data_IF_571145634790
#
_entry.id   IF_571145634790
#
_cell.length_a   1.000
_cell.length_b   1.000
_cell.length_c   1.000
_cell.angle_alpha   90.00
_cell.angle_beta   90.00
_cell.angle_gamma   90.00
#
_symmetry.space_group_name_H-M   'P 1'
#
loop_
_entity.id
_entity.type
_entity.pdbx_description
1 polymer ?
#
# COMPACT_ATOMS: atom_id res chain seq x y z
N UNK A 1 -15.35 -11.54 7.31
CA UNK A 1 -14.25 -11.02 7.63
C UNK A 1 -14.13 -9.95 6.77
N UNK A 2 -13.41 -8.95 7.81
CA UNK A 2 -13.76 -7.20 8.21
C UNK A 2 -12.08 -7.12 7.51
N UNK A 3 -11.79 -6.30 6.76
CA UNK A 3 -10.69 -5.67 6.19
C UNK A 3 -10.73 -4.42 5.86
N UNK A 4 -9.85 -3.86 6.87
CA UNK A 4 -9.70 -2.59 6.60
C UNK A 4 -8.37 -1.90 5.67
N UNK A 5 -8.24 -1.22 4.95
CA UNK A 5 -7.28 -0.86 3.57
C UNK A 5 -7.03 0.56 3.77
N UNK A 6 -5.28 0.95 4.38
CA UNK A 6 -4.84 2.06 4.63
C UNK A 6 -3.91 2.69 3.58
N UNK A 7 -3.40 3.70 3.41
CA UNK A 7 -4.41 4.72 2.91
C UNK A 7 -5.63 3.85 1.59
N UNK A 8 -6.63 4.33 1.57
CA UNK A 8 -7.70 4.10 0.78
C UNK A 8 -7.53 4.42 -0.43
N UNK A 9 -7.24 5.61 -1.14
CA UNK A 9 -7.12 6.35 -2.03
C UNK A 9 -5.41 6.01 -3.14
N UNK A 10 -4.57 4.87 -2.73
CA UNK A 10 -3.47 4.84 -3.79
C UNK A 10 -3.71 3.99 -4.71
N UNK A 11 -3.25 4.14 -5.62
CA UNK A 11 -3.69 3.00 -6.68
C UNK A 11 -3.63 1.39 -6.46
N UNK A 12 -2.46 1.19 -5.76
CA UNK A 12 -2.62 -0.47 -5.10
C UNK A 12 -3.52 -0.61 -3.77
N UNK A 13 -4.25 0.00 -3.59
CA UNK A 13 -5.34 -0.01 -2.67
C UNK A 13 -6.58 -0.03 -2.96
N UNK A 14 -7.26 0.74 -4.47
CA UNK A 14 -7.99 0.99 -4.93
C UNK A 14 -7.99 -0.58 -5.70
N UNK A 15 -7.06 -1.22 -5.67
CA UNK A 15 -6.59 -2.32 -6.72
C UNK A 15 -7.72 -3.70 -5.58
N UNK A 16 -6.79 -3.40 -4.56
CA UNK A 16 -7.20 -4.50 -3.39
C UNK A 16 -8.51 -4.09 -3.12
N UNK A 17 -9.01 -3.26 -2.32
CA UNK A 17 -10.37 -2.85 -2.49
C UNK A 17 -11.33 -3.17 -3.40
N UNK A 18 -10.87 -3.10 -4.91
CA UNK A 18 -11.39 -3.54 -5.82
C UNK A 18 -11.69 -5.40 -5.88
N UNK A 19 -10.29 -6.16 -5.82
CA UNK A 19 -10.55 -7.64 -5.26
C UNK A 19 -11.54 -7.95 -4.32
N UNK A 20 -11.05 -7.60 -3.21
CA UNK A 20 -11.80 -7.89 -2.04
C UNK A 20 -13.11 -7.24 -2.65
N UNK A 21 -13.75 -6.40 -2.58
CA UNK A 21 -15.40 -6.30 -3.01
C UNK A 21 -15.92 -7.77 -4.25
N UNK A 22 -14.79 -7.93 -5.35
CA UNK A 22 -15.17 -9.34 -6.16
C UNK A 22 -14.94 -10.13 -5.68
N UNK A 23 -14.18 -10.20 -4.48
CA UNK A 23 -14.29 -12.05 -3.72
C UNK A 23 -15.60 -12.26 -3.66
N UNK A 24 -15.60 -14.13 -3.92
CA UNK A 24 -16.72 -14.79 -3.63
C UNK A 24 -16.46 -15.08 -2.11
N UNK A 25 -15.83 -14.67 -1.27
CA UNK A 25 -16.04 -14.99 0.30
C UNK A 25 -16.41 -13.73 1.06
N UNK A 26 -16.94 -12.90 0.16
CA UNK A 26 -17.21 -11.47 0.59
C UNK A 26 -17.03 -10.76 1.48
N UNK A 27 -16.24 -10.28 1.87
CA UNK A 27 -15.40 -9.75 3.00
C UNK A 27 -16.25 -7.92 2.91
N UNK A 28 -16.48 -7.78 4.04
CA UNK A 28 -16.48 -6.33 4.74
C UNK A 28 -15.21 -5.61 4.28
N UNK A 29 -14.85 -4.42 3.56
CA UNK A 29 -13.88 -3.43 3.48
C UNK A 29 -13.97 -2.39 4.06
N UNK A 30 -13.36 -1.38 5.06
CA UNK A 30 -13.08 -0.28 4.98
C UNK A 30 -12.17 0.12 4.12
N UNK A 31 -12.51 1.33 3.69
CA UNK A 31 -11.42 2.15 3.30
C UNK A 31 -11.10 3.36 3.74
N UNK A 32 -9.70 3.83 4.59
CA UNK A 32 -9.59 4.96 5.19
C UNK A 32 -8.69 5.95 3.77
N UNK A 33 -9.83 7.16 4.19
CA UNK A 33 -9.17 8.25 3.62
C UNK A 33 -9.10 9.84 4.18
N UNK A 34 -7.86 10.38 3.67
CA UNK A 34 -7.91 11.83 4.11
C UNK A 34 -9.03 12.85 3.70
N UNK A 35 -9.82 12.29 2.40
CA UNK A 35 -10.80 13.10 2.27
C UNK A 35 -11.84 12.30 1.46
N UNK A 36 -12.84 11.95 1.82
CA UNK A 36 -13.69 11.02 2.05
C UNK A 36 -14.28 11.00 0.26
N UNK A 37 -14.02 12.57 -0.32
CA UNK A 37 -14.82 12.81 -1.96
C UNK A 37 -13.49 11.91 -2.73
N UNK A 38 -12.35 11.53 -2.58
CA UNK A 38 -11.81 10.60 -3.15
C UNK A 38 -11.94 9.32 -3.05
N UNK A 39 -12.54 8.50 -2.31
CA UNK A 39 -13.60 7.77 -2.38
C UNK A 39 -14.87 7.24 -3.29
N UNK A 40 -14.11 6.21 -4.22
CA UNK A 40 -14.11 6.04 -6.06
C UNK A 40 -16.01 5.80 -5.93
N UNK A 41 -16.90 6.29 -6.48
CA UNK A 41 -18.09 6.52 -6.43
C UNK A 41 -18.59 4.79 -6.93
N UNK A 42 -17.43 4.14 -7.96
CA UNK A 42 -18.04 2.49 -8.05
C UNK A 42 -17.80 1.45 -6.68
N UNK A 43 -17.14 1.95 -5.54
CA UNK A 43 -17.46 1.39 -4.35
C UNK A 43 -18.46 1.75 -3.18
N UNK A 44 -18.88 2.79 -3.65
CA UNK A 44 -19.97 2.71 -2.67
C UNK A 44 -21.56 1.92 -2.85
N UNK A 45 -21.90 1.71 -4.09
CA UNK A 45 -22.95 0.53 -4.94
C UNK A 45 -22.90 -1.02 -3.67
N UNK A 46 -22.34 -1.79 -3.33
CA UNK A 46 -21.96 -2.86 -2.25
C UNK A 46 -22.10 -2.50 -1.49
N UNK A 47 -23.26 -2.94 -0.44
CA UNK A 47 -23.31 -2.97 0.96
C UNK A 47 -22.09 -3.39 1.99
N UNK A 48 -21.66 -3.53 1.57
CA UNK A 48 -19.97 -4.59 2.07
C UNK A 48 -18.95 -3.27 1.87
N UNK A 49 -18.59 -2.02 1.63
CA UNK A 49 -18.18 -1.35 1.73
C UNK A 49 -18.33 0.24 2.12
N UNK A 50 -17.64 0.23 3.23
CA UNK A 50 -17.40 1.79 4.08
C UNK A 50 -15.98 2.48 3.64
N UNK A 51 -16.39 3.64 3.40
CA UNK A 51 -15.57 4.45 3.82
C UNK A 51 -15.27 5.51 4.96
N UNK A 52 -14.19 5.43 5.55
CA UNK A 52 -13.52 6.72 6.99
C UNK A 52 -13.10 7.43 6.61
N UNK A 53 -12.72 8.37 7.42
CA UNK A 53 -12.27 10.06 7.02
C UNK A 53 -10.72 9.29 7.99
N UNK A 54 -9.38 9.03 7.20
CA UNK A 54 -8.82 8.93 8.75
C UNK A 54 -7.01 9.42 7.59
N UNK A 55 -5.94 9.55 8.35
CA UNK A 55 -4.82 9.82 7.95
C UNK A 55 -4.16 8.74 8.56
N UNK A 56 -2.91 8.02 7.39
CA UNK A 56 -2.14 7.47 7.87
C UNK A 56 -0.93 8.20 8.72
N UNK A 57 -0.42 9.25 8.48
CA UNK A 57 -0.11 10.19 9.28
C UNK A 57 -0.76 10.35 10.82
N UNK A 58 -1.62 10.63 11.32
CA UNK A 58 -2.10 10.59 12.26
C UNK A 58 -2.26 9.93 12.61
N UNK A 59 -2.18 9.29 13.47
CA UNK A 59 -2.12 7.88 14.63
C UNK A 59 -3.48 7.77 15.39
N UNK A 60 -3.67 8.92 15.65
CA UNK A 60 -5.63 9.20 16.40
C UNK A 60 -6.25 8.73 15.12
N UNK A 61 -6.28 9.68 14.51
CA UNK A 61 -7.37 9.05 12.67
C UNK A 61 -7.67 7.55 12.94
N UNK A 62 -6.99 6.85 13.48
CA UNK A 62 -6.76 5.41 12.59
C UNK A 62 -7.44 4.39 13.76
N UNK A 63 -8.24 4.05 13.27
CA UNK A 63 -9.56 2.83 13.81
C UNK A 63 -9.46 1.62 13.43
N UNK A 64 -8.94 0.83 13.98
CA UNK A 64 -9.39 -0.57 13.64
C UNK A 64 -9.88 -1.62 14.01
N UNK A 65 -10.35 -0.92 14.80
CA UNK A 65 -11.54 -1.84 16.47
C UNK A 65 -12.56 -2.53 15.72
N UNK A 66 -12.86 -4.12 15.29
CA UNK A 66 -13.18 -4.93 14.79
C UNK A 66 -12.86 -5.70 13.22
N UNK A 67 -11.57 -4.63 13.14
CA UNK A 67 -11.13 -5.31 11.57
C UNK A 67 -10.45 -6.90 12.06
N UNK A 68 -10.33 -7.81 11.13
CA UNK A 68 -9.33 -8.67 11.25
C UNK A 68 -8.38 -8.77 10.65
N UNK A 69 -8.48 -8.12 9.38
CA UNK A 69 -7.04 -8.00 8.69
C UNK A 69 -7.00 -6.55 8.32
N UNK A 70 -5.89 -5.84 8.29
CA UNK A 70 -5.36 -4.77 7.81
C UNK A 70 -4.09 -4.53 6.58
N UNK A 71 -4.55 -3.59 5.40
CA UNK A 71 -3.70 -4.03 4.17
C UNK A 71 -3.23 -2.74 4.02
N UNK A 72 -1.68 -2.60 4.08
CA UNK A 72 -1.33 -0.89 3.67
C UNK A 72 0.14 -1.23 3.20
N UNK A 73 0.53 0.26 2.70
CA UNK A 73 1.32 0.68 2.54
C UNK A 73 2.09 2.27 2.98
N UNK A 74 3.22 2.51 2.58
CA UNK A 74 3.80 3.87 2.93
C UNK A 74 3.80 4.74 1.39
N UNK A 75 2.78 5.70 1.73
CA UNK A 75 2.66 6.77 0.18
C UNK A 75 4.04 7.39 -0.14
N UNK A 76 4.51 7.69 -0.85
CA UNK A 76 6.05 8.28 -1.58
C UNK A 76 5.78 9.69 -0.61
N UNK A 77 6.85 10.50 -0.96
CA UNK A 77 7.04 11.52 -0.32
C UNK A 77 7.55 12.18 -1.35
N UNK A 78 7.45 13.70 -1.93
CA UNK A 78 8.23 14.21 -2.96
C UNK A 78 8.57 15.42 -2.46
N UNK A 79 8.35 15.96 -1.20
CA UNK A 79 8.45 16.97 -0.60
C UNK A 79 10.24 17.75 -0.23
N UNK A 80 11.31 16.54 -0.76
CA UNK A 80 12.43 16.72 0.07
C UNK A 80 12.87 16.61 1.43
N UNK A 81 11.60 16.06 2.27
CA UNK A 81 11.50 16.21 3.34
C UNK A 81 12.17 14.42 3.58
N UNK A 82 12.66 14.27 4.87
CA UNK A 82 13.28 12.78 5.55
C UNK A 82 11.80 11.84 5.10
N UNK A 83 12.43 10.97 4.24
CA UNK A 83 11.35 9.83 3.45
C UNK A 83 10.99 8.67 4.35
N UNK A 84 12.54 8.28 4.78
CA UNK A 84 12.98 7.26 5.82
C UNK A 84 12.13 7.17 7.18
N UNK A 85 12.34 8.68 7.49
CA UNK A 85 11.87 8.82 9.19
C UNK A 85 10.00 9.08 8.91
N UNK A 86 9.66 9.59 7.92
CA UNK A 86 8.50 9.69 7.61
C UNK A 86 7.80 8.11 6.88
N UNK A 87 8.10 7.02 6.14
CA UNK A 87 7.93 5.57 6.04
C UNK A 87 7.43 4.78 8.14
N UNK A 88 8.90 5.39 8.63
CA UNK A 88 8.98 4.81 10.09
C UNK A 88 7.49 5.29 10.90
N UNK A 89 7.26 6.60 10.95
CA UNK A 89 6.19 6.87 11.70
C UNK A 89 5.09 6.53 11.07
N UNK A 90 4.86 6.34 9.68
CA UNK A 90 3.48 5.71 9.13
C UNK A 90 3.36 4.41 9.49
N UNK A 91 4.63 3.47 9.53
CA UNK A 91 4.56 1.74 10.06
C UNK A 91 4.70 2.04 11.64
N UNK A 92 5.16 2.90 12.14
CA UNK A 92 4.62 2.99 13.77
C UNK A 92 3.17 3.36 14.24
N UNK A 93 2.04 4.35 13.61
CA UNK A 93 1.13 4.58 13.37
C UNK A 93 0.39 3.48 13.21
N UNK A 94 0.31 2.20 12.11
CA UNK A 94 -0.35 1.10 11.90
C UNK A 94 -0.11 0.31 12.78
N UNK A 95 1.25 0.17 13.24
CA UNK A 95 1.72 -0.92 14.12
C UNK A 95 0.71 -0.80 15.39
N UNK A 96 0.59 0.53 16.10
CA UNK A 96 0.19 1.47 17.33
C UNK A 96 -1.63 1.16 16.82
N UNK A 97 -1.85 0.96 16.13
CA UNK A 97 -3.17 1.04 15.91
C UNK A 97 -3.99 -0.40 15.67
N UNK A 98 -3.47 -1.51 15.49
CA UNK A 98 -2.92 -3.09 15.03
C UNK A 98 -3.39 -3.06 16.59
N UNK A 99 -2.14 -2.92 17.24
CA UNK A 99 -1.89 -3.32 19.19
C UNK A 99 -3.38 -2.93 20.05
N UNK A 100 -3.53 -1.37 18.98
CA UNK A 100 -5.10 -0.83 20.01
C UNK A 100 -6.18 -1.41 19.73
N UNK A 101 -6.52 -1.70 18.51
CA UNK A 101 -7.89 -2.87 18.09
C UNK A 101 -7.62 -3.86 18.75
N UNK A 102 -6.63 -5.09 18.87
CA UNK A 102 -6.54 -6.17 19.19
C UNK A 102 -7.33 -6.99 19.08
N UNK A 103 -8.45 -6.86 18.14
CA UNK A 103 -8.88 -8.00 16.99
C UNK A 103 -7.99 -8.52 15.55
N UNK A 104 -6.82 -7.23 15.34
CA UNK A 104 -6.39 -7.88 14.27
C UNK A 104 -6.07 -8.81 14.17
N UNK A 105 -6.10 -9.97 13.03
CA UNK A 105 -5.02 -10.82 12.99
C UNK A 105 -4.24 -11.48 11.85
N UNK A 106 -3.60 -10.17 10.94
CA UNK A 106 -3.48 -10.50 9.64
C UNK A 106 -3.03 -8.52 9.30
N UNK A 107 -1.85 -8.66 9.32
CA UNK A 107 -1.20 -7.20 8.27
C UNK A 107 -0.73 -7.29 7.35
N UNK A 108 -1.19 -6.93 5.98
CA UNK A 108 -0.56 -7.33 4.42
C UNK A 108 -0.15 -5.95 4.30
N UNK A 109 1.62 -6.03 4.52
CA UNK A 109 2.21 -4.57 3.79
C UNK A 109 2.55 -4.87 2.71
N UNK A 110 2.29 -3.95 1.41
CA UNK A 110 2.69 -3.99 0.32
C UNK A 110 4.07 -3.56 0.21
N UNK A 111 5.33 -3.74 0.19
CA UNK A 111 6.52 -3.45 0.06
C UNK A 111 7.33 -3.77 -1.19
N UNK A 112 8.29 -3.64 -1.23
CA UNK A 112 9.05 -3.32 -2.84
C UNK A 112 9.82 -4.74 -2.60
N UNK A 113 10.31 -5.42 -4.02
CA UNK A 113 11.77 -5.50 -4.06
C UNK A 113 12.78 -4.73 -3.48
N UNK A 114 14.09 -5.48 -2.87
CA UNK A 114 15.50 -4.73 -2.63
C UNK A 114 14.67 -4.69 -0.64
N UNK A 115 13.91 -4.72 -0.19
CA UNK A 115 13.50 -4.13 0.75
C UNK A 115 13.75 -5.30 2.08
N UNK A 116 14.49 -6.42 1.49
CA UNK A 116 15.62 -7.27 2.15
C UNK A 116 16.59 -6.72 2.52
N UNK A 117 17.67 -5.87 1.92
CA UNK A 117 18.53 -4.97 2.22
C UNK A 117 18.16 -4.10 3.31
N UNK A 118 19.48 -4.04 3.82
CA UNK A 118 19.23 -2.65 4.86
C UNK A 118 20.14 -1.56 4.41
N UNK A 119 21.32 -1.81 3.58
CA UNK A 119 21.83 -0.88 2.71
C UNK A 119 22.06 -1.18 1.47
N UNK A 120 22.58 0.24 0.82
CA UNK A 120 23.15 -0.39 -0.73
C UNK A 120 21.50 0.30 -1.74
N UNK A 121 20.41 0.08 -0.93
CA UNK A 121 19.11 0.49 -1.75
C UNK A 121 18.19 1.59 -1.83
N UNK A 122 18.76 2.85 -1.46
CA UNK A 122 18.44 3.79 -2.16
C UNK A 122 16.90 4.49 -1.38
N UNK A 123 16.01 4.23 -1.96
CA UNK A 123 14.59 5.00 -1.17
C UNK A 123 13.60 4.00 -0.58
N UNK A 124 14.54 2.78 -1.06
CA UNK A 124 13.71 1.30 -1.11
C UNK A 124 14.13 1.12 0.37
N UNK A 125 15.27 1.50 1.19
CA UNK A 125 15.55 1.39 2.31
C UNK A 125 14.44 1.91 3.50
N UNK A 126 13.35 2.84 3.22
CA UNK A 126 12.24 2.90 3.50
C UNK A 126 11.54 1.94 3.70
N UNK A 127 10.51 0.89 2.96
CA UNK A 127 10.63 -0.23 2.80
C UNK A 127 10.95 -1.30 4.02
N UNK A 128 12.14 -1.08 3.98
CA UNK A 128 13.00 -2.39 4.48
C UNK A 128 12.95 -1.63 6.58
N UNK A 129 12.71 -0.44 6.59
CA UNK A 129 12.36 0.35 8.02
C UNK A 129 11.54 0.05 8.09
N UNK A 130 10.15 -0.51 7.54
CA UNK A 130 8.70 -0.66 7.19
C UNK A 130 8.75 -1.94 8.02
N UNK A 131 9.09 -2.71 7.01
CA UNK A 131 8.88 -4.35 6.96
C UNK A 131 9.46 -4.44 8.55
N UNK A 132 10.59 -4.40 8.98
CA UNK A 132 10.93 -4.57 10.56
C UNK A 132 10.18 -3.61 11.50
N UNK A 133 9.71 -2.89 11.20
CA UNK A 133 8.29 -2.17 12.24
C UNK A 133 7.34 -2.89 12.61
N UNK A 134 6.81 -3.40 11.04
CA UNK A 134 5.26 -4.49 11.14
C UNK A 134 5.95 -5.60 11.54
N UNK A 135 7.17 -6.34 11.40
CA UNK A 135 7.24 -7.62 12.21
C UNK A 135 7.39 -7.98 12.86
N UNK A 136 7.45 -6.87 13.99
CA UNK A 136 6.94 -7.13 15.44
C UNK A 136 5.89 -6.67 15.98
N UNK A 137 4.96 -6.68 14.96
CA UNK A 137 3.69 -7.43 15.64
C UNK A 137 3.13 -9.12 15.94
N UNK A 138 2.46 -9.01 16.94
CA UNK A 138 1.95 -10.67 17.48
C UNK A 138 0.84 -10.78 16.94
N UNK A 139 0.94 -11.05 15.13
CA UNK A 139 -0.11 -11.02 14.30
C UNK A 139 0.43 -11.64 13.13
N UNK A 140 -0.32 -12.25 12.24
CA UNK A 140 0.42 -12.83 11.14
C UNK A 140 0.79 -11.15 10.27
N UNK A 141 2.54 -10.93 9.62
CA UNK A 141 2.41 -10.10 8.83
C UNK A 141 3.16 -10.55 7.42
N UNK A 142 2.12 -10.31 6.46
CA UNK A 142 2.51 -10.52 5.32
C UNK A 142 3.10 -9.48 4.21
N UNK A 143 4.40 -9.51 3.55
CA UNK A 143 5.03 -9.01 3.14
C UNK A 143 5.08 -9.11 1.60
N UNK A 144 4.18 -8.15 1.21
CA UNK A 144 4.02 -8.23 -0.34
C UNK A 144 4.95 -7.10 -1.44
N UNK A 145 6.43 -8.05 -1.75
CA UNK A 145 7.69 -6.87 -2.53
C UNK A 145 7.25 -7.35 -3.99
N UNK A 146 6.44 -6.21 -4.31
CA UNK A 146 6.10 -5.89 -5.44
C UNK A 146 7.35 -5.49 -6.18
N UNK A 147 7.16 -6.48 -7.88
CA UNK A 147 8.41 -5.97 -8.97
C UNK A 147 7.89 -3.77 -9.21
N UNK A 148 8.46 -3.60 -10.50
CA UNK A 148 8.46 -2.27 -10.69
C UNK A 148 7.38 -2.11 -10.88
N UNK A 149 6.12 -1.66 -10.88
CA UNK A 149 4.88 -0.82 -11.79
C UNK A 149 4.88 -0.81 -12.84
N UNK A 150 4.12 -0.91 -14.36
CA UNK A 150 4.43 -0.71 -15.37
C UNK A 150 3.90 0.88 -15.64
N UNK A 151 2.66 1.31 -14.51
CA UNK A 151 1.83 2.71 -14.32
C UNK A 151 3.16 3.58 -13.62
N UNK A 152 4.15 3.52 -13.92
CA UNK A 152 5.35 4.58 -12.81
C UNK A 152 5.48 5.36 -14.48
N UNK A 153 5.87 4.28 -15.70
CA UNK A 153 5.90 4.76 -16.67
C UNK A 153 4.93 5.88 -17.60
N UNK A 154 3.62 6.26 -17.27
CA UNK A 154 2.57 6.92 -17.60
C UNK A 154 3.35 8.60 -17.05
N UNK A 155 4.49 8.85 -16.10
CA UNK A 155 4.95 10.03 -16.24
C UNK A 155 6.16 10.16 -17.56
N UNK A 156 6.21 9.41 -18.25
CA UNK A 156 7.37 8.98 -19.42
C UNK A 156 6.73 9.44 -20.81
N UNK A 157 5.20 9.64 -20.46
CA UNK A 157 3.89 10.07 -22.02
C UNK A 157 4.28 11.62 -22.20
N UNK A 158 4.67 12.23 -21.26
CA UNK A 158 4.71 13.51 -21.04
C UNK A 158 6.36 13.80 -22.15
N UNK A 159 7.30 12.97 -21.64
CA UNK A 159 8.81 13.52 -22.18
C UNK A 159 8.72 12.89 -23.44
N UNK A 160 7.86 12.03 -23.58
CA UNK A 160 8.29 11.64 -25.12
C UNK A 160 7.48 12.16 -25.90
N UNK A 161 6.16 13.10 -25.95
CA UNK A 161 5.49 14.00 -26.51
C UNK A 161 6.05 15.07 -26.60
N UNK A 162 7.39 15.73 -25.64
CA UNK A 162 8.16 17.14 -25.66
C UNK A 162 8.71 17.35 -27.37
N UNK A 163 9.42 18.02 -27.27
CA UNK A 163 10.29 18.54 -28.12
C UNK A 163 11.55 19.62 -28.12
N UNK A 164 13.16 18.63 -28.12
CA UNK A 164 12.81 17.03 -28.77
C UNK A 164 12.37 15.94 -27.87
N UNK A 165 12.01 15.02 -28.64
CA UNK A 165 11.12 13.56 -27.52
C UNK A 165 12.66 12.76 -26.78
N UNK A 166 11.95 13.04 -25.57
CA UNK A 166 13.17 12.23 -24.93
C UNK A 166 12.22 10.95 -23.82
N UNK A 167 13.03 9.78 -23.23
CA UNK A 167 12.61 9.12 -22.72
C UNK A 167 13.57 9.67 -21.19
N UNK A 168 12.57 10.06 -20.52
CA UNK A 168 13.01 10.32 -19.06
C UNK A 168 12.86 8.51 -18.11
N UNK A 169 14.01 8.57 -17.55
CA UNK A 169 14.04 6.89 -16.76
C UNK A 169 14.60 7.17 -15.33
N UNK A 170 14.42 7.12 -14.27
CA UNK A 170 15.15 7.04 -13.07
C UNK A 170 15.85 5.45 -12.78
N UNK A 171 15.73 4.59 -14.18
CA UNK A 171 16.24 3.27 -14.17
C UNK A 171 17.75 3.26 -14.85
N UNK A 172 18.84 2.80 -14.33
CA UNK A 172 20.16 2.93 -14.47
C UNK A 172 20.96 1.57 -14.10
N UNK A 173 21.71 1.19 -15.04
CA UNK A 173 22.00 1.20 -16.52
C UNK A 173 20.78 1.17 -17.66
N UNK A 174 21.05 1.93 -19.01
CA UNK A 174 19.76 2.16 -19.43
C UNK A 174 19.37 0.39 -20.09
N UNK A 175 20.31 -0.45 -20.27
CA UNK A 175 19.94 -1.92 -20.90
C UNK A 175 19.86 -2.67 -19.47
N UNK A 176 19.63 -2.18 -18.48
CA UNK A 176 19.28 -3.26 -16.71
C UNK A 176 17.79 -3.56 -17.31
N UNK A 177 17.60 -4.78 -17.66
CA UNK A 177 16.88 -6.18 -17.29
C UNK A 177 15.74 -5.86 -16.30
N UNK A 178 14.27 -5.45 -15.75
CA UNK A 178 13.53 -5.44 -14.82
C UNK A 178 12.49 -6.06 -14.84
N UNK A 179 11.93 -7.33 -14.24
CA UNK A 179 10.61 -7.49 -14.08
C UNK A 179 9.72 -6.50 -13.55
N UNK A 180 8.52 -6.64 -14.25
CA UNK A 180 7.62 -5.39 -13.75
C UNK A 180 6.21 -5.49 -14.26
N UNK A 181 5.63 -5.16 -12.73
CA UNK A 181 4.33 -6.08 -12.36
C UNK A 181 3.06 -4.88 -12.72
N UNK A 182 1.69 -5.28 -13.43
CA UNK A 182 0.58 -4.24 -13.05
C UNK A 182 -0.08 -3.66 -11.68
N UNK A 183 -0.52 -2.97 -11.56
CA UNK A 183 -0.97 -2.67 -10.29
C UNK A 183 -2.45 -3.46 -10.32
N UNK A 184 -3.23 -3.95 -11.34
CA UNK A 184 -4.10 -4.81 -11.01
C UNK A 184 -3.66 -6.35 -10.97
N UNK A 185 -3.33 -6.15 -9.47
CA UNK A 185 -2.88 -7.36 -8.99
C UNK A 185 -4.25 -8.16 -8.63
N UNK A 186 -4.38 -9.36 -9.39
CA UNK A 186 -4.76 -10.35 -9.40
C UNK A 186 -4.09 -10.79 -7.78
N UNK A 187 -4.61 -10.81 -6.81
CA UNK A 187 -4.76 -11.57 -5.27
C UNK A 187 -5.04 -13.05 -5.85
N UNK A 188 -4.09 -13.34 -6.34
CA UNK A 188 -4.59 -15.56 -6.99
C UNK A 188 -4.32 -15.28 -5.61
N UNK A 189 -5.47 -15.88 -4.80
CA UNK A 189 -5.85 -17.16 -3.97
C UNK A 189 -4.85 -16.96 -2.83
N UNK A 190 -4.66 -15.74 -2.03
CA UNK A 190 -3.97 -16.56 -0.96
C UNK A 190 -5.40 -16.90 -0.34
N UNK A 191 -5.35 -18.84 -0.50
CA UNK A 191 -5.98 -19.93 0.19
C UNK A 191 -5.72 -19.50 1.63
N UNK A 192 -6.75 -18.60 2.20
CA UNK A 192 -6.56 -18.48 3.74
C UNK A 192 -7.40 -19.81 3.87
N UNK A 193 -6.78 -21.09 4.20
CA UNK A 193 -7.06 -22.22 5.09
C UNK A 193 -7.03 -21.42 6.80
N UNK A 194 -8.22 -21.30 7.11
CA UNK A 194 -8.53 -21.46 8.57
C UNK A 194 -8.51 -22.68 8.85
#
# INVERSE_FOLDING_TARGET
>A
MKVIVVPGSAQTSRSAIRTLLDDSLAPSVVGVYRNLDKAPTEFKEPSRFEAVQGDISDRVSLDFSGCDAVITMTPPRFDGSDFVAFGKQMASNVKQAVKRSGTVKRVVYVSCQGAQYSEGVGEVRTNHNCERILEGLDCDVVLVRNYYFMENWSSALETIRADPPHFYSTLAPLDYSLPMARQNIQIQTLHVHV
#
